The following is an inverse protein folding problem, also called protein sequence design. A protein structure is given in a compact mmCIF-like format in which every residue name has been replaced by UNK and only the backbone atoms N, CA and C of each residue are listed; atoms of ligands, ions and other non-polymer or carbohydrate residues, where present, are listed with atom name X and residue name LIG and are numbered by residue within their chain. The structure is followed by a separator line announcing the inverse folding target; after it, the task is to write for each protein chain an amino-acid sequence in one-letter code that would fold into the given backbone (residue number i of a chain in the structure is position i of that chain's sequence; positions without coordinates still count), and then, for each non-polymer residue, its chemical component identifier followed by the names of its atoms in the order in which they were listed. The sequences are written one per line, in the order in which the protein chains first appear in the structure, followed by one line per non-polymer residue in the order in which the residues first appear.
data_IF_843888059326
#
_entry.id   IF_843888059326
#
_cell.length_a   1.000
_cell.length_b   1.000
_cell.length_c   1.000
_cell.angle_alpha   90.00
_cell.angle_beta   90.00
_cell.angle_gamma   90.00
#
_symmetry.space_group_name_H-M   'P 1'
#
loop_
_entity.id
_entity.type
_entity.pdbx_description
1 polymer ?
#
# COMPACT_ATOMS: atom_id res chain seq x y z
N UNK A 1 -34.48 -11.41 -10.25
CA UNK A 1 -33.70 -11.82 -8.78
C UNK A 1 -32.39 -10.92 -9.52
N UNK A 2 -32.41 -10.07 -8.20
CA UNK A 2 -31.38 -9.20 -8.28
C UNK A 2 -30.03 -9.75 -7.86
N UNK A 3 -29.08 -10.33 -8.01
CA UNK A 3 -28.02 -10.49 -7.77
C UNK A 3 -26.86 -9.46 -7.16
N UNK A 4 -27.48 -8.80 -6.38
CA UNK A 4 -26.18 -7.90 -5.40
C UNK A 4 -25.00 -8.80 -4.91
N UNK A 5 -23.79 -9.23 -6.01
CA UNK A 5 -22.59 -9.09 -5.77
C UNK A 5 -22.04 -8.18 -5.39
N UNK A 6 -21.39 -8.00 -4.04
CA UNK A 6 -20.43 -6.63 -4.35
C UNK A 6 -19.70 -6.79 -5.86
N UNK A 7 -19.60 -5.62 -6.51
CA UNK A 7 -18.53 -6.19 -7.70
C UNK A 7 -17.60 -6.19 -6.96
N UNK A 8 -16.24 -7.33 -7.60
CA UNK A 8 -15.04 -7.39 -7.26
C UNK A 8 -13.92 -6.44 -7.45
N UNK A 9 -14.40 -5.18 -8.06
CA UNK A 9 -13.58 -3.78 -7.74
C UNK A 9 -13.74 -3.28 -6.49
N UNK A 10 -15.20 -3.22 -5.67
CA UNK A 10 -15.18 -2.48 -4.21
C UNK A 10 -14.37 -3.23 -3.43
N UNK A 11 -14.01 -4.48 -3.43
CA UNK A 11 -12.92 -5.87 -2.38
C UNK A 11 -11.47 -4.95 -2.86
N UNK A 12 -11.39 -4.93 -4.10
CA UNK A 12 -10.33 -4.26 -5.04
C UNK A 12 -9.88 -2.63 -4.48
N UNK A 13 -10.66 -2.00 -4.16
CA UNK A 13 -10.57 -0.92 -4.33
C UNK A 13 -10.23 -0.77 -2.59
N UNK A 14 -10.78 -1.35 -1.55
CA UNK A 14 -10.47 -1.21 -0.18
C UNK A 14 -9.31 -2.19 0.41
N UNK A 15 -8.88 -3.34 -0.70
CA UNK A 15 -7.74 -4.01 -0.58
C UNK A 15 -6.64 -2.98 -0.87
N UNK A 16 -6.69 -1.80 -1.18
CA UNK A 16 -5.86 -0.95 -2.02
C UNK A 16 -5.82 -0.13 -0.32
N UNK A 17 -5.51 -0.56 0.98
CA UNK A 17 -5.25 0.18 1.45
C UNK A 17 -3.93 0.77 1.68
N UNK A 18 -3.23 2.02 1.52
CA UNK A 18 -1.77 2.50 0.98
C UNK A 18 -0.98 1.87 2.15
N UNK A 19 -0.06 1.23 1.50
CA UNK A 19 1.08 0.86 1.89
C UNK A 19 2.18 2.19 2.40
N UNK A 20 1.83 2.78 1.76
CA UNK A 20 2.50 4.26 2.39
C UNK A 20 1.88 4.64 3.56
N UNK A 21 0.47 4.83 4.29
CA UNK A 21 0.37 4.98 5.25
C UNK A 21 1.01 4.09 6.22
N UNK A 22 1.02 3.26 6.12
CA UNK A 22 2.17 1.78 7.00
C UNK A 22 3.30 2.36 6.61
N UNK A 23 3.97 2.93 5.39
CA UNK A 23 5.48 3.07 5.41
C UNK A 23 5.66 4.17 6.17
N UNK A 24 4.39 5.51 6.05
CA UNK A 24 4.51 7.01 6.55
C UNK A 24 4.87 6.81 8.14
N UNK A 25 3.61 5.64 8.64
CA UNK A 25 4.05 5.69 10.29
C UNK A 25 4.96 5.15 10.55
N UNK A 26 5.55 4.37 9.79
CA UNK A 26 6.61 3.52 10.12
C UNK A 26 8.07 3.89 10.07
N UNK A 27 7.83 4.86 9.13
CA UNK A 27 8.80 6.22 9.09
C UNK A 27 8.95 7.27 10.23
N UNK A 28 7.91 8.01 10.21
CA UNK A 28 8.05 8.61 11.65
C UNK A 28 7.97 7.87 13.23
N UNK A 29 7.61 6.59 12.92
CA UNK A 29 7.98 5.30 14.13
C UNK A 29 9.73 5.43 14.25
N UNK A 30 9.97 5.11 13.36
CA UNK A 30 11.65 4.57 13.01
C UNK A 30 12.21 6.06 13.31
N UNK A 31 11.69 7.23 13.16
CA UNK A 31 12.67 8.52 13.00
C UNK A 31 12.72 9.06 15.10
N UNK A 32 11.19 8.52 15.18
CA UNK A 32 10.98 8.77 16.75
C UNK A 32 11.98 8.01 17.51
N UNK A 33 12.04 6.35 17.39
CA UNK A 33 12.82 5.35 18.07
C UNK A 33 13.92 5.74 17.60
N UNK A 34 14.48 5.84 16.48
CA UNK A 34 16.05 6.38 16.38
C UNK A 34 16.30 7.05 17.23
N UNK A 35 16.09 8.16 17.50
CA UNK A 35 16.32 9.27 18.37
C UNK A 35 16.17 8.71 19.53
N UNK A 36 15.43 7.32 20.05
CA UNK A 36 15.70 7.09 21.63
C UNK A 36 16.96 6.20 21.57
N UNK A 37 17.21 5.37 20.54
CA UNK A 37 18.13 4.58 20.37
C UNK A 37 19.83 5.60 20.44
N UNK A 38 19.24 6.51 19.99
CA UNK A 38 20.50 7.33 20.52
C UNK A 38 20.84 7.85 21.39
N UNK A 39 19.90 8.40 21.89
CA UNK A 39 20.10 9.29 23.28
C UNK A 39 20.47 7.56 24.77
N UNK A 40 20.18 6.52 24.29
CA UNK A 40 20.75 5.39 24.80
C UNK A 40 22.48 4.96 24.76
N UNK A 41 22.75 5.09 23.75
CA UNK A 41 24.19 5.15 23.45
C UNK A 41 25.11 6.20 24.05
N UNK A 42 24.47 7.92 23.92
CA UNK A 42 24.72 8.78 24.77
C UNK A 42 24.72 8.27 26.29
N UNK A 43 23.93 7.58 26.88
CA UNK A 43 23.89 7.38 28.24
C UNK A 43 24.77 5.93 28.77
N UNK A 44 26.09 5.55 28.48
CA UNK A 44 27.08 4.79 29.35
C UNK A 44 26.54 4.74 30.64
N UNK A 45 26.77 3.48 31.32
CA UNK A 45 25.89 3.23 32.60
C UNK A 45 26.44 3.91 33.71
N UNK A 46 25.75 4.67 34.63
CA UNK A 46 25.65 5.65 35.67
C UNK A 46 26.27 3.97 36.84
N UNK A 47 27.48 3.97 37.01
CA UNK A 47 27.77 3.62 38.99
C UNK A 47 28.89 4.02 39.28
N UNK A 48 28.25 5.75 39.61
CA UNK A 48 28.78 6.29 40.77
C UNK A 48 28.53 6.14 42.33
N UNK A 49 29.02 5.38 43.16
CA UNK A 49 28.99 4.93 44.26
C UNK A 49 29.05 5.70 44.99
N UNK A 50 28.17 5.92 46.06
CA UNK A 50 27.64 7.01 47.05
C UNK A 50 28.82 6.29 47.96
N UNK A 51 29.61 6.57 48.85
CA UNK A 51 30.57 6.80 50.03
C UNK A 51 30.23 7.90 51.03
N UNK A 52 29.75 7.51 52.28
CA UNK A 52 29.38 8.78 53.07
C UNK A 52 30.25 9.59 54.05
N UNK A 53 30.56 10.44 54.10
CA UNK A 53 30.92 11.29 55.14
C UNK A 53 30.63 10.76 56.44
N UNK A 54 31.54 10.31 57.22
CA UNK A 54 31.44 10.05 59.17
C UNK A 54 32.13 11.21 59.65
N UNK A 55 30.90 12.24 60.16
CA UNK A 55 31.38 13.22 61.24
C UNK A 55 31.74 12.38 62.77
N UNK A 56 32.68 12.23 63.61
CA UNK A 56 32.74 11.99 64.51
C UNK A 56 33.80 13.09 65.17
N UNK A 57 33.84 13.96 66.09
CA UNK A 57 34.27 14.89 66.88
C UNK A 57 34.70 13.91 68.19
N UNK A 58 35.87 14.81 68.56
CA UNK A 58 36.21 14.84 69.88
C UNK A 58 37.80 15.37 70.01
N UNK A 59 37.94 16.76 70.53
CA UNK A 59 39.01 17.57 71.19
C UNK A 59 38.62 17.62 72.78
N UNK A 60 39.51 17.30 73.68
CA UNK A 60 39.38 17.85 74.92
C UNK A 60 40.46 19.34 75.12
N UNK A 61 40.06 20.44 75.41
CA UNK A 61 40.43 21.96 75.43
C UNK A 61 41.22 21.67 77.17
N UNK A 62 41.96 22.32 77.02
CA UNK A 62 43.06 22.61 78.44
C UNK A 62 42.28 23.90 79.18
N UNK A 63 42.13 23.57 80.67
CA UNK A 63 42.33 24.42 81.53
C UNK A 63 42.68 24.06 82.79
N UNK A 64 44.04 23.73 83.47
CA UNK A 64 44.57 24.79 84.52
C UNK A 64 43.69 25.10 86.13
N UNK A 65 45.13 25.18 87.07
CA UNK A 65 44.90 25.92 87.94
C UNK A 65 44.30 24.95 89.52
N UNK A 66 44.40 24.65 90.71
CA UNK A 66 45.83 25.32 91.93
C UNK A 66 46.35 24.22 93.02
N UNK A 67 47.32 25.24 93.60
CA UNK A 67 48.52 24.64 94.44
C UNK A 67 47.81 23.96 95.51
N UNK A 68 49.18 23.51 96.33
CA UNK A 68 49.14 23.29 97.82
C UNK A 68 50.85 22.32 97.97
N UNK A 69 50.77 23.42 98.77
CA UNK A 69 52.70 23.54 99.71
C UNK A 69 52.55 22.07 100.48
N UNK A 70 53.93 21.48 100.68
CA UNK A 70 55.23 21.72 101.02
C UNK A 70 55.58 20.28 101.54
N UNK A 71 57.07 19.86 101.52
CA UNK A 71 57.51 18.50 102.29
C UNK A 71 58.81 17.61 101.70
N UNK A 72 60.00 18.46 101.97
CA UNK A 72 61.23 18.00 101.87
C UNK A 72 61.46 16.21 102.64
N UNK A 73 62.07 15.84 101.54
CA UNK A 73 63.12 14.87 101.85
C UNK A 73 63.88 14.52 100.08
N UNK A 74 65.19 15.02 99.92
CA UNK A 74 65.97 14.30 98.59
C UNK A 74 67.24 13.51 98.97
N UNK A 75 67.71 12.11 98.74
CA UNK A 75 68.56 12.35 97.28
C UNK A 75 68.64 10.71 97.23
N UNK A 76 67.59 10.52 95.78
CA UNK A 76 67.82 9.84 94.88
C UNK A 76 67.76 10.20 93.17
N UNK A 77 66.93 11.32 93.66
CA UNK A 77 66.11 11.64 92.58
C UNK A 77 67.43 12.36 90.99
N UNK A 78 68.63 12.52 91.29
CA UNK A 78 69.47 13.20 90.27
C UNK A 78 69.58 12.34 89.33
N UNK A 79 69.60 10.87 89.30
CA UNK A 79 69.72 9.79 87.97
C UNK A 79 68.40 9.38 87.46
N UNK A 80 67.28 9.57 87.88
CA UNK A 80 65.70 9.79 87.72
C UNK A 80 65.25 10.91 86.81
N UNK A 81 65.63 12.01 87.29
CA UNK A 81 65.72 13.55 86.52
C UNK A 81 66.18 13.30 85.70
N UNK A 82 67.53 13.24 85.59
CA UNK A 82 68.81 13.41 84.19
C UNK A 82 67.80 12.03 83.08
N UNK A 83 67.57 10.97 83.41
CA UNK A 83 67.28 10.31 82.52
C UNK A 83 65.65 10.75 81.86
N UNK A 84 64.58 11.42 82.79
CA UNK A 84 63.03 11.80 82.38
C UNK A 84 63.68 13.02 81.11
N UNK A 85 64.31 13.92 81.73
CA UNK A 85 64.81 14.81 80.45
C UNK A 85 65.27 14.54 79.82
N UNK A 86 66.24 13.90 79.61
CA UNK A 86 66.91 12.87 78.46
C UNK A 86 65.62 12.30 77.72
N UNK A 87 64.76 11.75 78.01
CA UNK A 87 63.30 11.15 77.18
C UNK A 87 62.45 12.03 76.86
N UNK A 88 62.42 12.67 77.40
CA UNK A 88 61.37 14.19 77.20
C UNK A 88 61.66 15.07 76.21
N UNK A 89 63.03 15.29 75.89
CA UNK A 89 64.03 15.85 74.73
C UNK A 89 63.94 14.62 73.42
N UNK A 90 64.22 13.65 73.55
CA UNK A 90 63.80 12.50 72.86
C UNK A 90 62.32 12.30 71.84
N UNK A 91 61.42 12.37 73.23
CA UNK A 91 60.38 12.28 72.63
C UNK A 91 59.94 13.84 72.13
N UNK A 92 60.39 15.00 72.21
CA UNK A 92 60.13 15.87 71.86
C UNK A 92 60.56 15.55 70.53
N UNK A 93 61.77 15.27 70.24
CA UNK A 93 62.39 15.42 68.85
C UNK A 93 62.20 14.45 67.92
N UNK A 94 61.72 13.10 68.52
CA UNK A 94 60.10 11.67 67.87
C UNK A 94 59.41 12.99 67.36
N UNK A 95 58.63 13.19 68.15
CA UNK A 95 57.40 14.38 67.58
C UNK A 95 57.30 15.00 67.04
N UNK A 96 58.18 15.69 67.15
CA UNK A 96 58.80 16.93 65.86
C UNK A 96 59.14 16.48 64.83
N UNK A 97 59.93 15.18 64.72
CA UNK A 97 60.32 14.49 63.46
C UNK A 97 59.20 13.86 62.92
N UNK A 98 57.75 13.12 63.65
CA UNK A 98 56.28 13.01 63.20
C UNK A 98 55.80 14.08 62.32
N UNK A 99 56.11 15.44 63.09
CA UNK A 99 55.19 16.22 62.84
C UNK A 99 55.92 16.46 61.47
N UNK A 100 56.66 16.90 60.72
CA UNK A 100 57.54 17.02 60.01
C UNK A 100 57.65 16.29 58.62
N UNK A 101 56.82 14.59 59.01
CA UNK A 101 57.26 13.89 58.04
C UNK A 101 55.56 13.36 57.68
N UNK A 102 54.80 14.22 59.05
CA UNK A 102 52.90 14.40 58.44
C UNK A 102 52.96 15.55 57.70
N UNK A 103 53.71 16.52 58.04
CA UNK A 103 53.24 17.24 56.91
C UNK A 103 53.92 17.42 56.03
N UNK A 104 55.03 16.16 54.84
CA UNK A 104 55.58 16.07 53.91
C UNK A 104 54.37 15.10 53.63
N UNK A 105 53.77 14.60 54.08
CA UNK A 105 52.58 13.44 53.64
C UNK A 105 51.50 14.54 53.32
N UNK A 106 50.90 15.10 54.09
CA UNK A 106 50.11 15.83 54.09
C UNK A 106 50.43 17.22 52.67
N UNK A 107 51.34 17.84 52.42
CA UNK A 107 51.80 18.41 51.10
C UNK A 107 51.64 17.07 49.80
N UNK A 108 52.04 16.38 50.12
CA UNK A 108 51.75 15.01 49.18
C UNK A 108 50.53 14.99 48.54
N UNK A 109 49.87 14.24 49.78
CA UNK A 109 48.09 14.35 49.46
C UNK A 109 47.33 15.89 48.87
N UNK A 110 47.76 16.99 49.34
CA UNK A 110 47.59 18.42 48.61
C UNK A 110 47.82 18.51 47.12
N UNK A 111 48.96 17.86 47.13
CA UNK A 111 49.44 17.74 45.37
C UNK A 111 48.75 16.85 44.57
N UNK A 112 48.34 15.29 45.13
CA UNK A 112 47.46 14.31 44.65
C UNK A 112 46.11 14.90 44.23
N UNK A 113 45.58 15.57 45.18
CA UNK A 113 43.86 16.08 45.08
C UNK A 113 44.14 16.96 43.81
N UNK A 114 45.23 17.93 44.27
CA UNK A 114 44.73 19.13 43.09
C UNK A 114 45.31 18.63 41.47
N UNK A 115 46.06 17.76 41.38
CA UNK A 115 46.25 16.97 39.99
C UNK A 115 44.62 16.29 39.61
N UNK A 116 44.10 15.40 40.83
CA UNK A 116 43.30 15.19 40.54
C UNK A 116 41.98 15.85 40.34
N UNK A 117 42.08 16.69 40.58
CA UNK A 117 40.75 18.07 40.48
C UNK A 117 41.28 18.72 39.11
N UNK A 118 42.36 18.91 38.81
CA UNK A 118 43.02 19.61 36.83
C UNK A 118 42.24 18.30 35.86
N UNK A 119 42.49 16.86 36.61
CA UNK A 119 42.40 15.77 35.68
C UNK A 119 40.97 16.02 35.23
N UNK A 120 40.53 15.55 36.48
CA UNK A 120 38.66 15.73 36.22
C UNK A 120 38.11 17.07 35.58
N UNK A 121 38.96 17.79 36.01
CA UNK A 121 38.01 19.41 34.92
C UNK A 121 38.19 19.15 33.60
N UNK A 122 39.35 18.53 32.95
CA UNK A 122 39.45 17.75 31.54
C UNK A 122 39.20 17.08 31.01
N UNK A 123 38.36 16.15 31.81
CA UNK A 123 37.48 15.38 31.49
C UNK A 123 35.79 15.58 31.18
N UNK A 124 35.82 16.35 32.29
CA UNK A 124 34.60 17.42 32.09
C UNK A 124 34.28 17.91 30.92
N UNK A 125 35.48 18.94 30.59
CA UNK A 125 35.25 20.39 29.28
C UNK A 125 35.50 18.95 28.04
N UNK A 126 35.68 17.73 27.94
CA UNK A 126 35.78 16.77 26.76
C UNK A 126 34.70 16.45 26.72
N UNK A 127 34.08 16.00 27.85
CA UNK A 127 32.68 15.48 27.88
C UNK A 127 31.37 16.41 27.36
N UNK A 128 31.65 17.79 28.14
CA UNK A 128 30.98 18.64 27.55
C UNK A 128 30.81 19.16 25.73
N UNK A 129 31.68 19.60 25.35
CA UNK A 129 32.72 19.40 24.23
C UNK A 129 31.75 18.18 22.73
N UNK A 130 31.70 16.99 23.32
CA UNK A 130 30.98 15.33 23.06
C UNK A 130 29.46 15.78 22.80
N UNK A 131 29.17 16.45 23.89
CA UNK A 131 27.51 16.79 24.41
C UNK A 131 27.20 17.54 23.16
N UNK A 132 28.43 18.66 23.43
CA UNK A 132 27.48 19.88 22.25
C UNK A 132 27.72 19.63 20.91
N UNK A 133 28.69 18.27 20.45
CA UNK A 133 28.72 18.02 18.68
C UNK A 133 27.62 17.22 19.07
N UNK A 134 26.91 16.04 19.60
CA UNK A 134 26.26 15.10 19.51
C UNK A 134 24.52 16.11 19.43
N UNK A 135 24.62 17.04 20.58
CA UNK A 135 23.08 17.99 20.30
C UNK A 135 23.20 18.88 19.05
N UNK A 136 23.89 19.04 18.38
CA UNK A 136 23.80 19.83 17.16
C UNK A 136 23.73 19.09 15.94
N UNK A 137 24.31 17.50 15.89
CA UNK A 137 24.23 16.75 14.75
C UNK A 137 22.86 15.92 14.93
N UNK A 138 22.60 15.66 16.29
CA UNK A 138 20.96 15.51 16.55
C UNK A 138 20.25 16.86 16.04
N UNK A 139 20.05 17.61 15.88
CA UNK A 139 19.40 19.21 15.90
C UNK A 139 19.72 18.95 14.13
N UNK A 140 20.68 18.68 13.91
CA UNK A 140 20.54 18.38 12.34
C UNK A 140 20.09 17.19 11.77
N UNK A 141 19.90 16.37 12.07
CA UNK A 141 19.30 15.24 11.79
C UNK A 141 17.70 15.36 11.76
N UNK A 142 17.18 16.00 12.89
CA UNK A 142 15.92 16.23 13.39
C UNK A 142 15.33 17.31 12.25
N UNK A 143 15.70 18.72 11.75
CA UNK A 143 15.44 19.28 10.94
C UNK A 143 15.30 18.50 9.32
N UNK A 144 16.46 17.57 8.64
CA UNK A 144 16.58 17.16 8.09
C UNK A 144 14.99 16.04 7.91
N UNK A 145 15.22 15.49 9.13
CA UNK A 145 13.88 14.04 9.44
C UNK A 145 12.52 14.98 9.06
N UNK A 146 12.27 16.79 9.16
CA UNK A 146 11.42 17.35 9.22
C UNK A 146 10.99 18.01 7.54
N UNK A 147 11.97 18.33 6.93
CA UNK A 147 11.95 18.73 5.78
C UNK A 147 11.63 17.05 4.85
N UNK A 148 12.36 16.27 5.08
CA UNK A 148 12.00 14.97 4.43
C UNK A 148 10.69 14.56 4.60
N UNK A 149 9.69 14.95 5.47
CA UNK A 149 8.63 14.54 5.74
C UNK A 149 7.39 14.97 5.35
N UNK A 150 7.93 16.42 4.33
CA UNK A 150 6.88 17.31 3.76
C UNK A 150 7.52 17.03 2.53
N UNK A 151 6.08 16.47 1.27
CA UNK A 151 5.95 16.24 0.35
C UNK A 151 7.06 16.91 -0.92
N UNK A 152 6.76 18.30 -0.70
CA UNK A 152 7.03 19.43 -1.57
C UNK A 152 8.62 19.42 -1.33
N UNK A 153 8.73 19.89 0.02
CA UNK A 153 10.54 20.11 0.27
C UNK A 153 11.22 18.48 0.25
N UNK A 154 10.62 17.40 0.58
CA UNK A 154 11.24 16.07 0.28
C UNK A 154 11.76 16.00 -1.27
N UNK A 155 10.80 16.44 -2.14
CA UNK A 155 11.34 16.80 -3.62
C UNK A 155 12.32 17.44 -3.85
N UNK A 156 12.50 18.91 -3.71
CA UNK A 156 13.77 19.41 -3.62
C UNK A 156 15.03 19.23 -2.96
N UNK A 157 14.97 18.81 -1.76
CA UNK A 157 15.94 18.18 -0.83
C UNK A 157 16.64 17.09 -1.42
N UNK A 158 16.13 16.01 -2.16
CA UNK A 158 16.26 15.07 -2.49
C UNK A 158 16.60 15.28 -4.12
N UNK A 159 16.44 16.29 -4.14
CA UNK A 159 16.67 16.78 -5.67
C UNK A 159 15.76 16.04 -6.96
N UNK A 160 14.56 15.29 -6.27
CA UNK A 160 13.58 14.79 -7.48
C UNK A 160 12.90 16.35 -7.78
N UNK A 161 13.11 16.59 -9.09
CA UNK A 161 12.14 17.67 -10.11
C UNK A 161 11.29 16.80 -10.92
N UNK A 162 9.83 17.38 -11.97
CA UNK A 162 9.21 16.89 -12.43
C UNK A 162 9.68 17.38 -13.79
N UNK A 163 9.71 16.63 -14.76
CA UNK A 163 10.31 16.96 -15.84
C UNK A 163 8.74 16.21 -17.04
N UNK A 164 8.26 17.61 -18.13
CA UNK A 164 6.62 16.86 -18.68
C UNK A 164 7.27 15.77 -19.69
N UNK A 165 6.36 14.91 -19.29
CA UNK A 165 6.33 13.72 -20.33
C UNK A 165 7.17 12.66 -19.90
N UNK A 166 8.20 13.26 -19.15
CA UNK A 166 9.27 12.10 -18.60
C UNK A 166 8.96 11.45 -17.41
N UNK A 167 8.30 12.21 -16.26
CA UNK A 167 7.73 12.56 -15.03
C UNK A 167 8.83 12.96 -14.00
N UNK A 168 8.95 12.31 -12.71
CA UNK A 168 9.52 12.48 -11.99
C UNK A 168 11.40 12.08 -11.83
N UNK A 169 12.41 12.93 -11.98
CA UNK A 169 14.14 12.45 -12.11
C UNK A 169 14.59 13.31 -11.24
N UNK A 170 15.69 12.54 -11.13
CA UNK A 170 16.83 12.83 -10.00
C UNK A 170 17.76 14.14 -10.14
N UNK A 171 18.34 14.39 -9.43
CA UNK A 171 19.26 15.81 -9.30
C UNK A 171 20.53 15.13 -10.72
N UNK A 172 20.69 13.80 -10.90
CA UNK A 172 21.53 13.56 -12.25
C UNK A 172 20.69 13.17 -13.62
N UNK A 173 19.71 13.75 -13.47
CA UNK A 173 18.99 13.28 -14.60
C UNK A 173 17.71 12.04 -14.84
N UNK A 174 18.01 11.24 -13.82
CA UNK A 174 17.74 9.84 -14.26
C UNK A 174 16.74 9.42 -13.82
N UNK A 175 15.62 9.12 -14.66
CA UNK A 175 14.38 9.26 -14.05
C UNK A 175 13.75 7.82 -13.58
N UNK A 176 12.41 8.35 -12.36
CA UNK A 176 12.42 7.10 -11.44
C UNK A 176 12.23 5.57 -12.11
N UNK A 177 12.02 5.68 -13.23
CA UNK A 177 12.08 4.36 -13.47
C UNK A 177 12.95 3.79 -13.59
N UNK A 178 14.09 3.79 -13.44
CA UNK A 178 15.50 3.50 -14.03
C UNK A 178 16.23 3.47 -12.74
N UNK A 179 15.35 3.60 -11.31
CA UNK A 179 15.98 3.36 -10.37
C UNK A 179 15.71 2.15 -9.77
N UNK A 180 16.82 1.32 -8.99
CA UNK A 180 17.08 0.17 -8.93
C UNK A 180 16.39 -0.15 -7.12
N UNK A 181 15.24 -1.28 -7.60
CA UNK A 181 14.55 -1.28 -6.32
C UNK A 181 15.45 -2.47 -5.26
N UNK A 182 16.42 -2.56 -5.65
CA UNK A 182 17.72 -3.02 -4.70
C UNK A 182 18.49 -1.88 -3.71
N UNK A 183 18.69 -2.44 -2.47
CA UNK A 183 19.34 -1.36 -1.85
C UNK A 183 20.83 -1.49 -1.99
N UNK A 184 21.80 -0.74 -2.94
CA UNK A 184 23.18 -0.42 -2.74
C UNK A 184 23.55 0.07 -2.47
N UNK A 185 23.58 0.33 -0.60
CA UNK A 185 24.54 0.77 0.62
C UNK A 185 25.83 1.22 0.34
N UNK A 186 26.37 0.77 -0.94
CA UNK A 186 27.61 0.70 -1.20
C UNK A 186 28.46 1.69 -1.98
N UNK A 187 27.32 3.27 -2.39
CA UNK A 187 27.56 3.86 -3.33
C UNK A 187 27.08 5.43 -2.71
N UNK A 188 27.70 5.97 -1.25
CA UNK A 188 27.70 6.74 -0.73
C UNK A 188 28.37 7.52 -0.97
N UNK A 189 28.54 8.28 -2.09
CA UNK A 189 29.44 9.18 -2.44
C UNK A 189 28.64 10.69 -2.96
N UNK A 190 28.09 11.31 -1.88
CA UNK A 190 27.25 12.65 -2.20
C UNK A 190 28.07 13.41 -1.87
N UNK A 191 27.66 14.87 -2.06
CA UNK A 191 29.01 16.56 -2.04
C UNK A 191 27.96 17.24 -0.93
N UNK A 192 28.14 16.27 0.25
CA UNK A 192 28.09 16.98 1.12
C UNK A 192 29.48 17.50 1.90
N UNK A 193 30.17 17.17 1.66
CA UNK A 193 31.18 17.61 2.08
C UNK A 193 32.00 18.89 2.74
N UNK A 194 31.39 19.89 1.99
CA UNK A 194 31.66 21.22 2.43
C UNK A 194 30.94 22.10 4.37
N UNK A 195 30.00 20.94 4.48
CA UNK A 195 29.39 21.32 5.38
C UNK A 195 30.21 20.63 6.66
N UNK A 196 30.41 19.43 6.19
CA UNK A 196 31.43 18.26 7.54
C UNK A 196 32.70 18.89 7.28
N UNK A 197 33.38 19.70 6.56
CA UNK A 197 34.60 19.88 6.57
C UNK A 197 35.25 21.62 7.28
N UNK A 198 33.88 21.98 7.29
CA UNK A 198 33.57 23.24 8.35
C UNK A 198 33.20 23.34 9.48
N UNK A 199 33.19 21.62 10.23
CA UNK A 199 32.79 21.46 11.58
C UNK A 199 33.98 20.38 11.65
N UNK A 200 35.16 20.08 11.29
CA UNK A 200 36.09 19.22 11.75
C UNK A 200 36.91 20.53 12.18
N UNK A 201 37.35 21.54 11.05
CA UNK A 201 38.18 22.52 11.18
C UNK A 201 37.93 23.36 12.06
N UNK A 202 37.05 23.82 12.57
CA UNK A 202 36.58 25.08 13.81
C UNK A 202 37.28 24.76 15.29
N UNK A 203 37.68 23.86 15.85
CA UNK A 203 37.74 23.36 16.97
C UNK A 203 39.40 23.86 17.30
N UNK A 204 39.83 24.18 18.56
CA UNK A 204 40.96 24.63 18.74
C UNK A 204 41.66 23.37 19.18
N UNK A 205 42.81 22.67 19.20
CA UNK A 205 43.87 22.01 20.11
C UNK A 205 42.52 20.70 20.40
N UNK A 206 41.73 20.02 19.38
CA UNK A 206 40.98 18.70 19.85
C UNK A 206 41.64 17.82 20.49
N UNK A 207 42.02 17.15 21.35
CA UNK A 207 42.57 15.52 21.78
C UNK A 207 42.19 14.26 21.04
N UNK A 208 43.17 14.02 20.45
CA UNK A 208 43.12 13.14 19.22
C UNK A 208 42.12 12.04 19.53
N UNK A 209 41.70 11.58 20.94
CA UNK A 209 41.20 11.07 20.91
C UNK A 209 39.13 11.55 20.73
N UNK A 210 39.01 12.85 20.45
CA UNK A 210 37.93 13.64 20.54
C UNK A 210 37.66 13.77 18.94
N UNK A 211 38.62 14.22 18.20
CA UNK A 211 38.77 14.00 16.52
C UNK A 211 38.10 12.48 15.92
N UNK A 212 38.63 11.45 16.53
CA UNK A 212 38.44 10.07 16.15
C UNK A 212 36.59 9.48 16.31
N UNK A 213 36.26 10.40 17.78
CA UNK A 213 34.84 10.20 17.79
C UNK A 213 33.81 10.82 17.00
N UNK A 214 34.14 12.19 17.18
CA UNK A 214 33.52 13.29 15.79
C UNK A 214 33.82 12.85 14.43
N UNK A 215 34.52 11.97 14.33
CA UNK A 215 34.79 11.86 12.84
C UNK A 215 33.90 9.90 12.46
N UNK A 216 33.96 9.40 13.68
CA UNK A 216 32.57 8.36 13.35
C UNK A 216 31.66 8.69 13.90
N UNK A 217 31.20 9.93 14.12
CA UNK A 217 29.46 10.54 14.66
C UNK A 217 28.97 11.11 13.24
N UNK A 218 29.99 11.50 12.76
CA UNK A 218 29.91 12.27 11.62
C UNK A 218 29.88 11.07 10.46
N UNK A 219 30.38 10.38 10.40
CA UNK A 219 30.04 9.03 9.63
C UNK A 219 28.47 8.40 9.70
N UNK A 220 28.23 8.43 11.17
CA UNK A 220 27.03 8.01 11.35
C UNK A 220 25.96 8.45 11.15
N UNK A 221 26.08 9.61 11.17
CA UNK A 221 24.91 11.04 11.14
C UNK A 221 24.40 11.07 9.37
N UNK A 222 25.87 10.76 8.47
CA UNK A 222 25.48 10.65 7.01
C UNK A 222 24.80 9.32 6.64
N UNK A 223 25.29 8.14 7.19
CA UNK A 223 24.96 7.16 6.69
C UNK A 223 23.18 7.24 7.03
N UNK A 224 22.80 7.95 8.10
CA UNK A 224 21.39 8.12 8.76
C UNK A 224 20.81 8.84 7.88
N UNK A 225 21.52 10.05 7.25
CA UNK A 225 20.99 11.03 6.14
C UNK A 225 20.63 10.43 4.61
N UNK A 226 21.65 9.28 4.25
CA UNK A 226 21.54 8.53 3.76
C UNK A 226 20.42 7.60 3.16
N UNK A 227 20.06 6.80 4.24
CA UNK A 227 19.33 5.94 4.15
C UNK A 227 17.69 6.60 4.23
N UNK A 228 17.70 7.90 4.97
CA UNK A 228 16.63 8.46 4.81
C UNK A 228 16.01 9.23 3.30
N UNK A 229 16.79 9.78 3.02
CA UNK A 229 17.07 10.24 1.62
C UNK A 229 16.59 8.88 0.48
N UNK A 230 17.07 7.28 0.63
CA UNK A 230 16.42 6.59 0.11
C UNK A 230 15.70 5.81 0.11
N UNK A 231 15.20 6.07 1.31
CA UNK A 231 13.87 5.66 2.10
C UNK A 231 12.74 6.72 1.44
N UNK A 232 12.78 8.25 1.79
CA UNK A 232 11.97 9.23 0.58
C UNK A 232 11.84 8.81 -0.75
N UNK A 233 12.81 8.98 -1.50
CA UNK A 233 12.64 8.69 -2.80
C UNK A 233 11.92 7.13 -3.10
N UNK A 234 12.23 6.09 -2.59
CA UNK A 234 11.33 5.15 -2.81
C UNK A 234 9.45 5.56 -2.37
N UNK A 235 9.38 6.22 -1.43
CA UNK A 235 7.99 6.53 -0.78
C UNK A 235 7.69 7.34 -2.32
N UNK A 236 8.09 8.31 -2.69
CA UNK A 236 7.74 8.93 -4.33
C UNK A 236 7.45 8.32 -4.92
N UNK A 237 8.72 6.93 -5.56
CA UNK A 237 8.31 6.19 -6.62
C UNK A 237 6.92 5.12 -6.60
N UNK A 238 6.20 5.25 -4.81
CA UNK A 238 5.45 4.60 -4.96
C UNK A 238 4.25 5.14 -4.68
N UNK A 239 4.06 6.17 -4.36
CA UNK A 239 3.63 7.19 -4.58
C UNK A 239 2.85 7.54 -5.85
N UNK A 240 3.91 7.70 -6.83
CA UNK A 240 3.95 8.36 -8.29
C UNK A 240 3.52 7.20 -9.08
N UNK A 241 3.76 5.70 -8.98
CA UNK A 241 3.33 4.35 -9.64
C UNK A 241 2.14 4.33 -8.88
N UNK A 242 1.53 4.56 -7.78
CA UNK A 242 -0.25 4.28 -7.26
C UNK A 242 -1.06 5.28 -7.75
N UNK A 243 -0.60 6.58 -7.95
CA UNK A 243 -1.13 7.09 -8.95
C UNK A 243 -1.08 7.15 -10.38
N UNK A 244 -0.51 6.67 -11.03
CA UNK A 244 -0.59 5.86 -12.38
C UNK A 244 -1.44 5.25 -12.55
N UNK A 245 -1.67 4.22 -11.06
CA UNK A 245 -2.57 2.80 -11.63
C UNK A 245 -3.41 3.14 -11.10
N UNK A 246 -4.10 4.08 -9.95
CA UNK A 246 -5.39 4.61 -9.88
C UNK A 246 -5.91 5.37 -10.88
N UNK A 247 -5.42 6.14 -11.54
CA UNK A 247 -5.83 6.33 -13.29
C UNK A 247 -5.92 5.86 -14.27
N UNK A 248 -5.12 4.33 -14.44
CA UNK A 248 -5.81 3.49 -15.18
C UNK A 248 -6.71 2.70 -14.62
N UNK A 249 -6.73 2.25 -13.73
CA UNK A 249 -8.65 1.73 -13.09
C UNK A 249 -9.22 2.86 -13.22
N UNK A 250 -9.13 4.06 -13.31
CA UNK A 250 -10.78 4.96 -12.97
C UNK A 250 -11.23 4.99 -15.03
N UNK A 251 -9.76 5.03 -15.78
CA UNK A 251 -9.73 5.03 -17.37
C UNK A 251 -10.88 3.99 -17.72
N UNK A 252 -10.05 2.84 -17.23
CA UNK A 252 -10.64 1.71 -17.35
C UNK A 252 -12.25 1.65 -16.57
N UNK A 253 -12.41 2.06 -15.37
CA UNK A 253 -13.64 1.75 -15.41
C UNK A 253 -15.14 3.15 -16.23
N UNK A 254 -14.79 3.71 -17.06
CA UNK A 254 -15.26 4.55 -17.86
C UNK A 254 -15.47 3.94 -19.17
N UNK A 255 -14.62 3.09 -19.42
CA UNK A 255 -14.60 2.30 -21.08
C UNK A 255 -15.53 1.28 -20.34
N UNK A 256 -15.54 0.31 -19.16
CA UNK A 256 -16.38 -0.44 -19.12
C UNK A 256 -18.00 0.43 -19.10
N UNK A 257 -18.12 1.55 -17.94
CA UNK A 257 -19.75 1.91 -18.47
C UNK A 257 -20.10 2.28 -19.63
N UNK A 258 -19.11 2.65 -20.40
CA UNK A 258 -19.65 3.02 -22.23
C UNK A 258 -20.04 1.57 -22.58
N UNK A 259 -18.93 0.34 -22.60
CA UNK A 259 -19.28 -0.89 -23.02
C UNK A 259 -20.70 -1.45 -22.64
N UNK A 260 -20.68 -1.29 -21.22
CA UNK A 260 -22.59 -1.39 -20.54
C UNK A 260 -23.29 -0.54 -21.64
N UNK A 261 -23.14 0.09 -21.61
CA UNK A 261 -24.47 1.35 -22.49
C UNK A 261 -24.62 0.28 -23.86
N UNK A 262 -23.65 0.44 -24.33
CA UNK A 262 -23.34 -0.06 -26.11
C UNK A 262 -24.12 -1.90 -25.77
N UNK A 263 -24.01 -2.57 -25.02
CA UNK A 263 -24.57 -3.73 -24.97
C UNK A 263 -25.84 -3.76 -24.55
N UNK A 264 -26.41 -2.67 -23.70
CA UNK A 264 -28.14 -2.68 -23.11
C UNK A 264 -28.78 -2.33 -24.62
N UNK A 265 -27.65 -1.20 -25.33
CA UNK A 265 -28.46 -0.67 -26.29
C UNK A 265 -28.64 -2.16 -27.19
N UNK A 266 -27.58 -2.43 -27.72
CA UNK A 266 -27.65 -3.94 -28.46
C UNK A 266 -28.79 -5.00 -28.22
N UNK A 267 -28.75 -5.29 -26.76
CA UNK A 267 -29.94 -5.90 -26.06
C UNK A 267 -31.41 -5.69 -26.32
N UNK A 268 -31.66 -4.38 -26.45
CA UNK A 268 -32.55 -4.24 -26.78
C UNK A 268 -33.26 -4.08 -28.31
N UNK A 269 -32.13 -3.55 -28.95
CA UNK A 269 -32.61 -3.97 -30.74
C UNK A 269 -33.04 -5.26 -30.77
N UNK A 270 -32.11 -6.12 -30.31
CA UNK A 270 -32.22 -7.37 -30.57
C UNK A 270 -33.72 -8.20 -30.28
N UNK A 271 -33.85 -7.64 -29.11
CA UNK A 271 -35.53 -7.60 -28.55
C UNK A 271 -36.44 -7.61 -29.70
N UNK A 272 -36.22 -6.07 -30.26
CA UNK A 272 -37.00 -5.39 -31.30
C UNK A 272 -36.86 -6.61 -32.18
N UNK A 273 -35.61 -6.76 -32.60
CA UNK A 273 -35.71 -7.78 -34.25
C UNK A 273 -36.03 -9.47 -33.59
N UNK A 274 -36.42 -10.09 -32.96
CA UNK A 274 -37.44 -10.92 -32.19
C UNK A 274 -38.13 -10.66 -32.54
N UNK A 275 -39.23 -9.43 -31.32
CA UNK A 275 -40.39 -9.63 -31.97
C UNK A 275 -40.87 -9.14 -33.13
N UNK A 276 -40.07 -8.38 -33.90
CA UNK A 276 -40.58 -8.45 -35.75
C UNK A 276 -40.07 -9.94 -36.31
N UNK A 277 -39.46 -10.99 -36.22
CA UNK A 277 -39.52 -11.88 -36.38
C UNK A 277 -40.63 -12.95 -35.81
N UNK A 278 -40.98 -12.81 -34.85
CA UNK A 278 -42.02 -14.02 -34.35
C UNK A 278 -43.44 -13.16 -34.90
N UNK A 279 -43.85 -11.86 -35.43
CA UNK A 279 -44.70 -11.44 -35.72
C UNK A 279 -44.86 -11.82 -37.56
N UNK A 280 -44.24 -11.39 -38.25
CA UNK A 280 -43.90 -12.24 -39.48
C UNK A 280 -44.10 -13.53 -39.52
N UNK A 281 -43.44 -14.08 -38.54
CA UNK A 281 -43.64 -15.78 -38.62
C UNK A 281 -45.12 -15.91 -38.51
N UNK A 282 -45.80 -15.57 -37.75
CA UNK A 282 -47.14 -15.05 -37.17
C UNK A 282 -47.89 -15.27 -38.33
N UNK A 283 -47.87 -14.80 -39.09
CA UNK A 283 -48.86 -14.38 -40.53
C UNK A 283 -47.90 -15.02 -41.60
N UNK A 284 -47.03 -15.81 -41.76
CA UNK A 284 -46.41 -16.50 -42.47
C UNK A 284 -47.27 -17.74 -42.51
N UNK A 285 -47.15 -18.31 -40.95
CA UNK A 285 -48.00 -19.10 -40.74
C UNK A 285 -49.50 -19.12 -41.11
N UNK A 286 -50.33 -18.28 -40.69
CA UNK A 286 -51.60 -18.03 -41.16
C UNK A 286 -51.73 -17.76 -43.02
N UNK A 287 -50.62 -17.37 -43.40
CA UNK A 287 -50.79 -17.46 -44.88
C UNK A 287 -50.88 -19.35 -45.04
N UNK A 288 -49.82 -19.40 -45.07
CA UNK A 288 -49.71 -21.20 -45.49
C UNK A 288 -50.49 -22.03 -44.51
N UNK A 289 -51.73 -21.71 -43.76
CA UNK A 289 -52.90 -22.17 -43.43
C UNK A 289 -53.99 -22.21 -44.64
N UNK A 290 -54.36 -20.56 -44.73
CA UNK A 290 -55.55 -20.24 -45.76
C UNK A 290 -54.90 -21.24 -47.43
N UNK A 291 -53.62 -21.24 -47.90
CA UNK A 291 -53.24 -21.71 -48.38
C UNK A 291 -53.51 -23.62 -49.01
N UNK A 292 -53.44 -24.00 -47.21
CA UNK A 292 -53.46 -25.59 -47.21
C UNK A 292 -55.45 -25.69 -47.47
N UNK A 293 -55.97 -24.74 -46.55
CA UNK A 293 -57.69 -24.97 -46.65
C UNK A 293 -57.95 -24.79 -48.30
N UNK A 294 -57.26 -23.93 -49.01
CA UNK A 294 -57.80 -23.53 -50.42
C UNK A 294 -57.46 -24.74 -51.23
N UNK A 295 -56.14 -25.40 -50.86
CA UNK A 295 -55.82 -26.35 -51.52
C UNK A 295 -56.79 -27.79 -51.50
N UNK A 296 -57.18 -27.65 -50.33
CA UNK A 296 -58.29 -29.10 -50.02
C UNK A 296 -59.48 -28.75 -50.36
N UNK A 297 -60.00 -27.46 -50.33
CA UNK A 297 -61.37 -26.82 -51.00
C UNK A 297 -61.16 -27.46 -52.50
N UNK A 298 -60.20 -26.92 -53.32
CA UNK A 298 -60.03 -26.89 -54.40
C UNK A 298 -60.04 -28.47 -55.15
N UNK A 299 -59.54 -28.97 -54.28
CA UNK A 299 -59.76 -30.79 -54.92
C UNK A 299 -60.84 -31.06 -54.03
N UNK A 300 -61.67 -30.74 -53.43
CA UNK A 300 -63.04 -31.21 -53.52
C UNK A 300 -63.96 -30.98 -54.46
N UNK A 301 -63.77 -28.88 -55.36
CA UNK A 301 -64.47 -29.14 -56.07
C UNK A 301 -64.06 -29.61 -57.46
N UNK A 302 -62.91 -29.96 -57.90
CA UNK A 302 -62.38 -31.20 -58.94
C UNK A 302 -63.04 -32.12 -58.59
N UNK A 303 -63.04 -32.76 -57.78
CA UNK A 303 -63.94 -34.24 -57.16
C UNK A 303 -65.09 -34.01 -57.50
N UNK A 304 -66.56 -33.03 -57.12
CA UNK A 304 -67.69 -32.91 -57.13
C UNK A 304 -67.89 -32.47 -59.03
N UNK A 305 -66.90 -31.79 -59.92
CA UNK A 305 -67.11 -31.68 -60.76
C UNK A 305 -67.08 -32.92 -61.92
N UNK A 306 -65.83 -33.53 -61.67
CA UNK A 306 -65.62 -35.31 -62.15
C UNK A 306 -67.29 -36.10 -61.85
N UNK A 307 -67.76 -36.26 -60.42
CA UNK A 307 -68.79 -36.76 -60.59
C UNK A 307 -70.36 -35.58 -61.03
N UNK A 308 -69.92 -34.89 -61.31
CA UNK A 308 -70.96 -34.23 -62.61
C UNK A 308 -71.40 -34.04 -63.35
N UNK A 309 -69.58 -34.68 -63.94
CA UNK A 309 -69.29 -34.88 -65.12
C UNK A 309 -69.67 -36.45 -66.05
N UNK A 310 -69.83 -37.07 -64.79
CA UNK A 310 -70.27 -38.35 -64.98
C UNK A 310 -71.56 -39.24 -64.94
N UNK A 311 -72.49 -38.00 -64.47
CA UNK A 311 -73.88 -37.85 -64.05
C UNK A 311 -74.39 -37.35 -65.36
N UNK A 312 -73.39 -35.82 -66.20
CA UNK A 312 -74.00 -35.77 -67.20
C UNK A 312 -73.94 -36.69 -68.60
N UNK A 313 -72.95 -37.16 -68.33
CA UNK A 313 -72.52 -38.24 -69.20
C UNK A 313 -74.33 -39.22 -69.55
N UNK A 314 -73.88 -40.04 -68.38
CA UNK A 314 -75.07 -40.59 -68.13
C UNK A 314 -76.65 -39.97 -68.74
N UNK A 315 -76.81 -39.34 -68.37
CA UNK A 315 -77.96 -38.81 -68.64
C UNK A 315 -77.90 -38.41 -70.23
N UNK A 316 -77.12 -37.86 -71.16
CA UNK A 316 -76.90 -37.87 -72.43
C UNK A 316 -77.13 -38.91 -73.02
N UNK A 317 -76.32 -40.68 -72.26
CA UNK A 317 -76.75 -41.78 -73.42
C UNK A 317 -78.05 -42.15 -73.20
N UNK A 318 -78.87 -41.85 -71.85
CA UNK A 318 -80.09 -42.10 -71.56
C UNK A 318 -80.87 -40.93 -72.35
N UNK A 319 -80.68 -39.92 -72.83
CA UNK A 319 -81.74 -39.64 -73.75
C UNK A 319 -81.07 -39.39 -75.39
N UNK A 320 -80.36 -40.08 -75.64
CA UNK A 320 -79.53 -40.85 -77.30
C UNK A 320 -80.61 -42.40 -77.12
N UNK A 321 -80.82 -42.87 -75.96
CA UNK A 321 -81.31 -43.87 -75.60
C UNK A 321 -82.51 -44.01 -76.08
N UNK A 322 -83.31 -42.90 -75.66
CA UNK A 322 -84.82 -42.63 -75.10
C UNK A 322 -85.27 -41.91 -77.10
N UNK A 323 -83.83 -41.27 -77.78
CA UNK A 323 -84.38 -41.08 -79.19
C UNK A 323 -84.64 -41.79 -79.96
N UNK A 324 -83.58 -42.86 -79.73
CA UNK A 324 -83.13 -43.98 -80.45
C UNK A 324 -84.73 -44.84 -80.28
N UNK A 325 -85.87 -44.72 -79.14
CA UNK A 325 -86.65 -45.36 -79.05
C UNK A 325 -88.07 -44.97 -79.57
N UNK A 326 -87.94 -43.38 -79.35
CA UNK A 326 -89.07 -42.38 -80.17
C UNK A 326 -88.96 -42.88 -81.76
N UNK A 327 -87.52 -42.85 -82.31
CA UNK A 327 -87.69 -42.70 -83.61
C UNK A 327 -87.95 -44.73 -84.06
N UNK A 328 -87.92 -45.47 -83.37
CA UNK A 328 -88.55 -46.77 -83.43
C UNK A 328 -89.64 -46.38 -83.79
N UNK A 329 -90.46 -46.10 -82.41
CA UNK A 329 -91.89 -46.11 -82.41
C UNK A 329 -92.51 -45.23 -83.63
N UNK A 330 -92.00 -43.77 -84.04
CA UNK A 330 -92.37 -43.12 -85.25
C UNK A 330 -92.52 -44.29 -86.94
N UNK A 331 -91.34 -45.10 -86.95
CA UNK A 331 -90.82 -45.83 -87.83
C UNK A 331 -92.17 -47.20 -87.74
N UNK A 332 -92.25 -47.57 -86.77
CA UNK A 332 -92.99 -48.68 -86.65
C UNK A 332 -95.02 -47.89 -86.62
N UNK A 333 -95.34 -46.70 -85.98
CA UNK A 333 -96.64 -46.17 -86.57
C UNK A 333 -96.47 -45.68 -87.97
N UNK A 334 -95.52 -45.19 -88.72
CA UNK A 334 -95.39 -45.06 -90.53
C UNK A 334 -95.81 -46.49 -91.02
N UNK A 335 -95.27 -47.61 -90.16
CA UNK A 335 -95.18 -48.41 -91.19
C UNK A 335 -96.98 -49.09 -90.75
N UNK A 336 -98.00 -48.97 -89.85
CA UNK A 336 -98.79 -49.49 -89.20
C UNK A 336 -99.52 -48.64 -90.02
N UNK A 337 -99.47 -46.81 -90.26
CA UNK A 337 -100.07 -46.11 -90.96
C UNK A 337 -100.15 -46.49 -92.62
N UNK A 338 -98.72 -47.01 -93.03
CA UNK A 338 -98.86 -47.50 -94.20
C UNK A 338 -99.61 -49.09 -94.79
N UNK A 339 -99.60 -50.11 -93.59
CA UNK A 339 -100.74 -51.22 -93.94
C UNK A 339 -101.56 -50.68 -93.84
N UNK A 340 -102.39 -49.73 -92.63
CA UNK A 340 -103.65 -49.31 -92.92
C UNK A 340 -104.16 -48.86 -94.31
N UNK A 341 -103.11 -48.03 -94.83
CA UNK A 341 -103.51 -47.48 -96.57
C UNK A 341 -103.90 -48.59 -97.17
N UNK A 342 -102.69 -49.84 -97.25
CA UNK A 342 -102.85 -50.92 -97.90
C UNK A 342 -104.36 -51.72 -98.00
N UNK A 343 -104.40 -51.53 -96.53
CA UNK A 343 -105.77 -52.62 -96.40
C UNK A 343 -107.28 -51.80 -96.88
N UNK A 344 -106.90 -50.31 -96.60
CA UNK A 344 -108.21 -49.55 -97.06
C UNK A 344 -108.13 -50.11 -98.71
N UNK A 345 -107.16 -50.12 -99.53
CA UNK A 345 -107.06 -49.99 -101.04
C UNK A 345 -107.76 -51.24 -101.61
N UNK A 346 -107.20 -52.45 -100.59
CA UNK A 346 -107.39 -53.83 -100.63
C UNK A 346 -109.45 -53.96 -100.68
N UNK A 347 -109.77 -53.11 -99.32
CA UNK A 347 -110.95 -52.97 -99.14
C UNK A 347 -112.06 -52.67 -100.12
N UNK A 348 -111.43 -51.51 -100.94
CA UNK A 348 -112.00 -50.79 -102.03
C UNK A 348 -112.27 -51.69 -103.19
N UNK A 349 -111.54 -52.98 -103.61
CA UNK A 349 -111.21 -53.96 -104.55
C UNK A 349 -112.08 -54.81 -104.26
N UNK A 350 -112.40 -54.88 -103.52
CA UNK A 350 -113.41 -56.02 -103.03
C UNK A 350 -115.04 -55.39 -102.93
N UNK A 351 -115.20 -54.32 -102.62
CA UNK A 351 -116.66 -53.93 -103.07
C UNK A 351 -116.79 -53.43 -104.48
N UNK A 352 -116.06 -53.93 -105.37
CA UNK A 352 -116.66 -54.04 -107.08
C UNK A 352 -116.68 -55.78 -107.32
#
# INVERSE_FOLDING_TARGET
MAITEPSYWEVARDAITPPVQTLKVLLQFYILEFGHCLLKIAGGPSSLSSSPVRKLSHFPDIDKVMAGEEGIHVPSQKSQFDQTQANWKQEMERSQSQLDALQEKLKEVKACIKGSEADAKKEVNVLWRRVKTCATLLTYLKSKARIMAVPHLSHTSCGITNLDGVGFVDRNGVPLSGWSRNVDISSFDSADEETWMALSSREGSLDEHDGVYINELLKSVQMVTDVMETLVKRVIMAESEMATEKEKVTVGQEEIKKKTVQIENMSVKLEEMEQFAMGTNSVLNEMRQRVEDLVEETSRQKQRAAENEQELCRVKQDFESLKSYVSTLISVRETLLSSEKQFQTIEKHFER
#
